data_IF_372560326895
#
_entry.id   IF_372560326895
#
_cell.length_a   1.000
_cell.length_b   1.000
_cell.length_c   1.000
_cell.angle_alpha   90.00
_cell.angle_beta   90.00
_cell.angle_gamma   90.00
#
_symmetry.space_group_name_H-M   'P 1'
#
loop_
_entity.id
_entity.type
_entity.pdbx_description
1 polymer ?
#
# COMPACT_ATOMS: atom_id res chain seq x y z
N UNK A 1 85.47 -26.68 -13.02
CA UNK A 1 85.32 -26.43 -11.65
C UNK A 1 84.23 -24.93 -11.64
N UNK A 2 82.62 -25.37 -11.22
CA UNK A 2 81.87 -25.80 -10.28
C UNK A 2 80.55 -26.00 -10.85
N UNK A 3 79.72 -26.99 -10.64
CA UNK A 3 78.60 -26.74 -10.76
C UNK A 3 77.86 -26.16 -9.58
N UNK A 4 76.50 -25.82 -10.58
CA UNK A 4 75.06 -25.63 -9.21
C UNK A 4 74.09 -25.35 -10.26
N UNK A 5 73.58 -26.90 -10.26
CA UNK A 5 72.14 -27.42 -11.10
C UNK A 5 71.08 -26.88 -9.52
N UNK A 6 70.53 -26.28 -9.61
CA UNK A 6 69.07 -26.23 -9.11
C UNK A 6 68.13 -26.71 -9.33
N UNK A 7 67.59 -27.60 -8.92
CA UNK A 7 66.44 -28.79 -9.48
C UNK A 7 65.20 -28.09 -8.28
N UNK A 8 64.12 -26.85 -8.55
CA UNK A 8 62.96 -27.19 -7.91
C UNK A 8 61.97 -26.39 -8.60
N UNK A 9 61.80 -27.20 -9.38
CA UNK A 9 60.52 -26.94 -10.82
C UNK A 9 59.43 -27.37 -9.33
N UNK A 10 58.46 -26.87 -8.73
CA UNK A 10 57.00 -27.69 -7.94
C UNK A 10 56.57 -28.23 -8.87
N UNK A 11 56.06 -29.84 -8.48
CA UNK A 11 55.32 -30.78 -8.78
C UNK A 11 54.19 -29.78 -8.86
N UNK A 12 53.37 -29.30 -10.38
CA UNK A 12 51.90 -29.33 -10.52
C UNK A 12 51.36 -30.02 -10.10
N UNK A 13 50.77 -30.25 -8.57
CA UNK A 13 49.86 -31.67 -9.10
C UNK A 13 48.36 -31.57 -9.70
N UNK A 14 48.55 -31.98 -10.96
CA UNK A 14 47.80 -31.76 -11.55
C UNK A 14 46.44 -32.56 -10.63
N UNK A 15 45.42 -31.63 -10.36
CA UNK A 15 43.96 -31.81 -10.09
C UNK A 15 43.50 -32.54 -10.70
N UNK A 16 43.32 -34.01 -10.93
CA UNK A 16 42.24 -34.96 -11.45
C UNK A 16 40.66 -34.42 -10.98
N UNK A 17 40.26 -33.62 -12.46
CA UNK A 17 39.06 -32.85 -12.58
C UNK A 17 38.34 -34.34 -12.53
N UNK A 18 37.63 -35.40 -11.13
CA UNK A 18 36.38 -35.47 -11.14
C UNK A 18 35.46 -35.00 -11.47
N UNK A 19 34.93 -35.75 -13.05
CA UNK A 19 33.91 -35.47 -13.94
C UNK A 19 32.69 -35.56 -13.19
N UNK A 20 31.49 -34.20 -13.29
CA UNK A 20 30.89 -34.48 -12.54
C UNK A 20 29.08 -35.75 -12.85
N UNK A 21 28.95 -36.20 -11.99
CA UNK A 21 27.85 -36.88 -12.14
C UNK A 21 26.81 -36.65 -12.88
N UNK A 22 25.92 -37.42 -13.48
CA UNK A 22 24.85 -37.41 -14.13
C UNK A 22 23.61 -36.86 -13.13
N UNK A 23 23.99 -37.58 -11.90
CA UNK A 23 22.95 -37.85 -10.71
C UNK A 23 23.43 -35.97 -9.88
N UNK A 24 24.41 -35.77 -9.96
CA UNK A 24 24.82 -34.46 -9.43
C UNK A 24 24.17 -32.95 -10.08
N UNK A 25 24.00 -33.22 -11.68
CA UNK A 25 23.93 -32.32 -12.60
C UNK A 25 22.28 -32.33 -11.99
N UNK A 26 21.45 -33.39 -12.01
CA UNK A 26 20.44 -33.56 -11.76
C UNK A 26 19.62 -32.48 -10.52
N UNK A 27 20.47 -33.38 -9.22
CA UNK A 27 20.04 -32.94 -8.17
C UNK A 27 20.39 -31.18 -8.01
N UNK A 28 21.62 -30.67 -8.60
CA UNK A 28 21.42 -29.39 -8.65
C UNK A 28 20.33 -28.61 -9.28
N UNK A 29 20.22 -29.37 -10.35
CA UNK A 29 19.13 -28.48 -11.05
C UNK A 29 17.85 -28.57 -10.53
N UNK A 30 17.48 -30.17 -9.65
CA UNK A 30 16.28 -30.08 -8.47
C UNK A 30 16.06 -29.06 -7.70
N UNK A 31 17.44 -28.67 -6.89
CA UNK A 31 17.82 -27.94 -6.11
C UNK A 31 17.04 -26.27 -6.49
N UNK A 32 17.98 -26.17 -7.62
CA UNK A 32 17.86 -24.58 -8.04
C UNK A 32 16.34 -24.52 -8.43
N UNK A 33 15.99 -25.13 -9.41
CA UNK A 33 14.17 -25.48 -9.67
C UNK A 33 13.50 -25.02 -8.55
N UNK A 34 13.55 -25.76 -7.75
CA UNK A 34 12.61 -25.66 -5.89
C UNK A 34 13.13 -24.22 -5.54
N UNK A 35 14.48 -23.73 -5.62
CA UNK A 35 14.87 -22.10 -5.39
C UNK A 35 14.21 -20.94 -6.05
N UNK A 36 13.71 -20.97 -7.29
CA UNK A 36 13.00 -20.34 -8.22
C UNK A 36 12.23 -20.23 -7.88
N UNK A 37 11.20 -21.54 -7.89
CA UNK A 37 9.70 -21.30 -7.59
C UNK A 37 9.65 -20.83 -5.85
N UNK A 38 10.43 -20.80 -4.81
CA UNK A 38 10.13 -20.28 -3.53
C UNK A 38 10.48 -18.66 -3.89
N UNK A 39 11.61 -17.98 -4.74
CA UNK A 39 11.99 -16.62 -4.96
C UNK A 39 11.16 -16.39 -5.88
N UNK A 40 9.91 -16.92 -6.20
CA UNK A 40 8.63 -16.28 -7.37
C UNK A 40 7.49 -16.06 -6.54
N UNK A 41 7.13 -17.18 -5.39
CA UNK A 41 5.98 -16.72 -5.10
C UNK A 41 6.57 -15.70 -3.86
N UNK A 42 7.67 -15.27 -3.07
CA UNK A 42 8.14 -14.43 -2.21
C UNK A 42 8.43 -12.99 -3.03
N UNK A 43 8.09 -13.16 -4.65
CA UNK A 43 8.21 -11.52 -5.28
C UNK A 43 6.78 -11.72 -5.60
N UNK A 44 6.11 -12.31 -5.89
CA UNK A 44 4.41 -11.83 -5.91
C UNK A 44 3.84 -11.62 -4.72
N UNK A 45 4.15 -11.56 -3.72
CA UNK A 45 4.01 -11.45 -2.37
C UNK A 45 4.04 -10.40 -2.04
N UNK A 46 5.22 -10.11 -2.36
CA UNK A 46 5.86 -8.08 -2.22
C UNK A 46 5.29 -7.63 -3.12
N UNK A 47 4.32 -7.79 -4.12
CA UNK A 47 4.23 -6.92 -5.26
C UNK A 47 2.96 -6.85 -4.31
N UNK A 48 2.05 -7.64 -4.15
CA UNK A 48 0.95 -7.87 -3.69
C UNK A 48 0.71 -6.88 -2.25
N UNK A 49 1.88 -6.98 -1.33
CA UNK A 49 2.00 -5.92 -0.14
C UNK A 49 2.06 -4.71 -0.83
N UNK A 50 3.50 -4.49 -1.76
CA UNK A 50 3.34 -3.34 -2.08
C UNK A 50 1.91 -2.23 -2.69
N UNK A 51 1.09 -3.19 -3.49
CA UNK A 51 0.16 -2.90 -3.93
C UNK A 51 -1.19 -2.43 -2.87
N UNK A 52 -1.08 -2.79 -1.89
CA UNK A 52 -2.27 -2.61 -0.65
C UNK A 52 -1.29 -1.28 0.20
N UNK A 53 0.07 -1.04 0.12
CA UNK A 53 0.48 -0.16 0.77
C UNK A 53 0.47 0.96 0.18
N UNK A 54 0.33 1.04 -1.16
CA UNK A 54 -0.25 1.97 -2.00
C UNK A 54 -1.34 2.81 -1.27
N UNK A 55 -2.36 1.34 -1.48
CA UNK A 55 -3.61 2.02 -1.55
C UNK A 55 -4.08 2.49 -0.11
N UNK A 56 -3.58 1.81 0.67
CA UNK A 56 -3.54 2.01 2.24
C UNK A 56 -2.92 4.04 2.15
N UNK A 57 -2.08 4.39 1.66
CA UNK A 57 -0.85 5.46 2.00
C UNK A 57 -1.98 7.07 1.10
N UNK A 58 -2.37 6.28 0.10
CA UNK A 58 -3.38 6.97 -0.86
C UNK A 58 -5.32 7.34 -0.19
N UNK A 59 -5.58 6.42 0.61
CA UNK A 59 -7.07 6.45 1.45
C UNK A 59 -6.29 7.64 2.46
N UNK A 60 -5.06 7.78 3.24
CA UNK A 60 -4.25 8.11 4.53
C UNK A 60 -3.81 9.52 3.64
N UNK A 61 -3.55 10.07 2.65
CA UNK A 61 -3.43 11.35 2.44
C UNK A 61 -4.52 11.54 1.97
N UNK A 62 -6.06 11.27 1.48
CA UNK A 62 -7.45 11.84 1.26
C UNK A 62 -7.56 11.99 2.46
N UNK A 63 -7.56 11.13 3.97
CA UNK A 63 -8.49 11.36 4.96
C UNK A 63 -7.78 12.69 6.07
N UNK A 64 -6.66 12.70 5.44
CA UNK A 64 -5.85 13.73 6.20
C UNK A 64 -6.37 15.12 5.75
N UNK A 65 -6.24 15.16 4.06
CA UNK A 65 -6.96 16.43 3.48
C UNK A 65 -7.89 16.68 4.02
N UNK A 66 -9.23 15.76 4.14
CA UNK A 66 -10.37 15.99 5.07
C UNK A 66 -10.61 16.13 5.88
N UNK A 67 -10.08 15.56 7.01
CA UNK A 67 -9.84 16.19 8.55
C UNK A 67 -9.39 17.64 8.34
N UNK A 68 -8.06 18.14 7.56
CA UNK A 68 -7.76 19.30 7.48
C UNK A 68 -8.66 20.31 7.31
N UNK A 69 -9.71 20.03 5.85
CA UNK A 69 -10.54 20.89 5.67
C UNK A 69 -11.99 21.00 6.67
N UNK A 70 -12.14 20.08 7.74
CA UNK A 70 -13.10 20.43 8.66
C UNK A 70 -12.64 21.05 9.57
N UNK A 71 -11.50 20.67 9.95
CA UNK A 71 -10.48 21.75 10.72
C UNK A 71 -10.45 23.05 10.47
N UNK A 72 -10.36 23.44 9.30
CA UNK A 72 -10.52 25.05 8.67
C UNK A 72 -11.86 25.27 8.45
N UNK A 73 -12.93 24.56 8.67
CA UNK A 73 -14.35 24.91 8.73
C UNK A 73 -14.69 24.35 9.43
N UNK A 74 -14.68 24.55 11.03
CA UNK A 74 -14.92 23.90 12.20
C UNK A 74 -16.51 23.98 12.52
N UNK A 75 -16.98 25.14 12.17
CA UNK A 75 -18.25 25.69 12.13
C UNK A 75 -19.78 24.92 11.36
N UNK A 76 -19.13 23.77 10.43
CA UNK A 76 -20.39 23.15 9.73
C UNK A 76 -20.33 21.95 9.94
N UNK A 77 -21.68 21.12 10.05
CA UNK A 77 -21.59 19.86 10.38
C UNK A 77 -21.24 18.64 8.85
N UNK A 78 -20.34 18.47 9.09
CA UNK A 78 -19.68 17.38 8.53
C UNK A 78 -19.82 16.30 8.20
N UNK A 79 -21.05 15.43 8.71
CA UNK A 79 -21.27 14.36 8.80
C UNK A 79 -21.96 13.75 7.73
N UNK A 80 -21.55 12.98 7.33
CA UNK A 80 -21.48 11.99 5.79
C UNK A 80 -21.61 10.23 5.36
N UNK A 81 -22.89 10.06 5.26
CA UNK A 81 -23.02 8.68 5.09
C UNK A 81 -22.36 7.71 4.14
N UNK A 82 -21.74 6.37 4.06
CA UNK A 82 -20.85 5.90 2.98
C UNK A 82 -22.00 5.44 1.90
N UNK A 83 -23.30 5.95 2.38
CA UNK A 83 -24.92 5.80 1.03
C UNK A 83 -25.03 6.65 0.28
N UNK A 84 -24.45 7.75 0.93
CA UNK A 84 -24.73 9.30 0.53
C UNK A 84 -23.85 9.48 -0.83
N UNK A 85 -24.63 10.50 -1.51
CA UNK A 85 -23.66 10.91 -2.87
C UNK A 85 -23.64 12.23 -2.25
N UNK A 86 -22.20 12.62 -2.66
CA UNK A 86 -21.94 14.49 -2.55
C UNK A 86 -22.85 15.10 -3.91
N UNK A 87 -23.42 16.20 -3.36
CA UNK A 87 -23.90 17.34 -4.18
C UNK A 87 -23.01 17.43 -5.29
N UNK A 88 -23.58 17.74 -6.47
CA UNK A 88 -22.57 18.38 -8.18
C UNK A 88 -21.94 19.49 -7.58
N UNK A 89 -20.74 19.89 -7.33
CA UNK A 89 -20.23 21.10 -7.48
C UNK A 89 -20.94 22.05 -8.57
N UNK A 90 -21.42 23.62 -7.73
CA UNK A 90 -22.13 24.55 -8.41
C UNK A 90 -21.28 25.72 -8.28
N UNK A 91 -21.74 27.40 -8.58
CA UNK A 91 -21.48 28.22 -8.28
C UNK A 91 -22.21 28.45 -7.23
N UNK A 92 -22.86 28.57 -6.43
CA UNK A 92 -23.81 28.29 -5.54
C UNK A 92 -23.15 27.30 -3.97
N UNK A 93 -22.81 25.91 -4.25
CA UNK A 93 -22.44 25.15 -3.52
C UNK A 93 -21.63 25.69 -2.13
N UNK A 94 -21.89 25.25 -0.86
CA UNK A 94 -21.16 25.77 0.22
C UNK A 94 -20.18 25.25 0.26
N UNK A 95 -18.86 25.44 1.15
CA UNK A 95 -17.98 25.16 1.20
C UNK A 95 -17.44 23.66 1.38
N UNK A 96 -18.54 23.20 2.62
CA UNK A 96 -18.57 21.74 2.41
C UNK A 96 -19.28 20.91 1.77
N UNK A 97 -20.23 20.68 0.43
CA UNK A 97 -20.78 20.54 -0.49
C UNK A 97 -19.48 20.44 -1.26
N UNK A 98 -18.43 21.65 -1.67
CA UNK A 98 -17.68 21.35 -2.33
C UNK A 98 -15.95 20.26 -1.74
N UNK A 99 -16.24 20.03 -0.92
CA UNK A 99 -15.00 19.20 0.14
C UNK A 99 -16.00 18.24 -0.06
N UNK A 100 -16.78 17.73 0.42
CA UNK A 100 -17.41 16.46 0.30
C UNK A 100 -17.44 16.02 -1.61
N UNK A 101 -17.82 16.67 -2.48
CA UNK A 101 -17.86 16.49 -3.71
C UNK A 101 -15.93 16.03 -4.07
N UNK A 102 -14.87 17.29 -4.02
CA UNK A 102 -13.63 16.71 -3.63
C UNK A 102 -13.32 15.23 -3.57
N UNK A 103 -13.81 15.32 -1.65
CA UNK A 103 -13.42 13.90 -0.99
C UNK A 103 -13.94 12.72 -2.00
N UNK A 104 -15.40 12.47 -2.45
CA UNK A 104 -15.83 11.48 -3.03
C UNK A 104 -15.14 11.43 -4.57
N UNK A 105 -14.92 12.19 -5.27
CA UNK A 105 -14.32 12.11 -6.18
C UNK A 105 -12.66 11.81 -6.68
N UNK A 106 -11.96 12.05 -5.28
CA UNK A 106 -10.75 11.57 -5.28
C UNK A 106 -10.78 10.04 -4.88
N UNK A 107 -12.21 9.80 -3.72
CA UNK A 107 -11.55 8.06 -3.58
C UNK A 107 -11.91 7.52 -4.68
N UNK A 108 -12.82 7.92 -5.59
CA UNK A 108 -13.28 7.00 -6.86
C UNK A 108 -12.38 6.75 -8.10
N UNK A 109 -11.66 8.58 -7.90
CA UNK A 109 -10.27 8.71 -8.97
C UNK A 109 -9.15 7.76 -8.69
N UNK A 110 -8.99 6.96 -7.19
CA UNK A 110 -8.22 5.83 -7.00
C UNK A 110 -8.06 4.61 -6.35
N UNK A 111 -9.96 4.22 -6.34
CA UNK A 111 -10.25 3.15 -5.80
C UNK A 111 -11.29 2.97 -6.62
N UNK A 112 -12.01 3.36 -7.53
CA UNK A 112 -13.00 3.24 -8.38
C UNK A 112 -14.22 3.48 -7.79
N UNK A 113 -15.52 2.95 -8.77
CA UNK A 113 -16.40 3.84 -8.44
C UNK A 113 -16.77 2.91 -7.47
N UNK A 114 -16.86 1.59 -7.31
CA UNK A 114 -17.40 1.15 -5.84
C UNK A 114 -17.11 1.27 -4.34
N UNK A 115 -15.72 1.97 -4.49
CA UNK A 115 -15.17 3.46 -3.46
C UNK A 115 -16.14 3.93 -3.05
N UNK A 116 -16.35 3.91 -1.33
CA UNK A 116 -16.85 4.64 -0.64
C UNK A 116 -16.34 5.34 0.58
N UNK A 117 -16.46 6.79 1.05
CA UNK A 117 -15.77 7.65 1.89
C UNK A 117 -17.18 7.68 3.47
N UNK A 118 -17.28 7.83 4.47
CA UNK A 118 -17.73 8.52 5.63
C UNK A 118 -17.27 9.26 6.29
N UNK A 119 -17.65 10.26 6.77
CA UNK A 119 -17.87 11.14 7.88
C UNK A 119 -18.21 11.05 9.04
N UNK A 120 -18.02 10.79 10.09
CA UNK A 120 -18.65 11.16 11.29
C UNK A 120 -18.32 11.86 12.35
N UNK A 121 -19.24 12.98 13.44
CA UNK A 121 -18.46 13.56 14.50
C UNK A 121 -19.53 13.05 15.55
N UNK A 122 -18.59 13.03 15.97
CA UNK A 122 -19.49 12.71 17.77
C UNK A 122 -18.73 13.21 18.83
N UNK A 123 -19.11 14.28 19.49
CA UNK A 123 -18.69 15.34 20.26
C UNK A 123 -17.69 15.90 19.51
N UNK A 124 -16.71 16.34 20.01
CA UNK A 124 -15.05 17.19 19.48
C UNK A 124 -14.20 15.84 18.81
N UNK A 125 -14.72 14.37 18.59
CA UNK A 125 -14.08 13.47 17.57
C UNK A 125 -14.70 13.38 16.39
N UNK A 126 -14.00 13.97 15.68
CA UNK A 126 -14.47 13.75 14.03
C UNK A 126 -13.57 12.26 13.63
N UNK A 127 -14.29 10.86 12.73
CA UNK A 127 -13.81 9.80 12.46
C UNK A 127 -13.90 10.08 10.70
N UNK A 128 -13.45 10.14 9.75
CA UNK A 128 -13.36 9.70 8.68
C UNK A 128 -13.06 8.12 8.27
N UNK A 129 -14.00 7.64 7.51
CA UNK A 129 -13.81 6.14 6.99
C UNK A 129 -13.79 6.29 5.72
N UNK A 130 -12.96 4.90 5.14
CA UNK A 130 -12.93 5.29 3.16
C UNK A 130 -12.51 3.45 3.10
N UNK A 131 -13.75 3.15 2.46
CA UNK A 131 -13.57 1.57 2.07
C UNK A 131 -13.86 1.12 0.58
N UNK A 132 -12.88 0.64 0.37
CA UNK A 132 -12.68 -0.32 -1.53
C UNK A 132 -12.69 -1.57 -1.37
N UNK A 133 -13.25 -1.93 -2.51
CA UNK A 133 -12.98 -3.20 -2.96
C UNK A 133 -11.55 -4.06 -2.71
N UNK A 134 -11.17 -5.18 -2.64
CA UNK A 134 -9.72 -5.73 -1.91
C UNK A 134 -10.43 -6.99 -2.51
N UNK A 135 -10.90 -7.49 -3.39
CA UNK A 135 -11.27 -8.92 -3.98
C UNK A 135 -10.19 -9.37 -4.72
N UNK A 136 -8.70 -8.21 -5.11
CA UNK A 136 -7.28 -8.49 -5.83
C UNK A 136 -6.58 -8.64 -5.06
N UNK A 137 -6.67 -7.96 -4.04
CA UNK A 137 -5.67 -9.09 -2.99
C UNK A 137 -6.15 -9.82 -2.11
N UNK A 138 -7.06 -10.25 -1.54
CA UNK A 138 -7.68 -11.08 -1.31
C UNK A 138 -8.11 -12.45 -1.37
N UNK A 139 -8.58 -12.56 -2.93
CA UNK A 139 -8.66 -13.61 -3.64
C UNK A 139 -10.48 -13.96 -3.49
N UNK A 140 -10.64 -13.04 -2.76
CA UNK A 140 -12.53 -13.24 -2.23
C UNK A 140 -13.29 -12.51 -2.70
N UNK A 141 -14.31 -12.13 -3.71
CA UNK A 141 -15.23 -11.80 -4.16
C UNK A 141 -15.58 -10.63 -3.25
N UNK A 142 -16.22 -8.99 -3.27
CA UNK A 142 -16.59 -8.67 -2.64
C UNK A 142 -15.63 -8.05 -1.37
N UNK A 143 -14.73 -8.94 -1.03
CA UNK A 143 -13.90 -8.31 -0.13
C UNK A 143 -13.71 -7.05 0.18
N UNK A 144 -13.98 -6.33 0.87
CA UNK A 144 -13.41 -4.47 1.51
C UNK A 144 -12.72 -4.43 2.34
N UNK A 145 -11.91 -3.51 1.86
CA UNK A 145 -10.52 -2.98 2.81
C UNK A 145 -11.27 -1.22 3.67
N UNK A 146 -10.51 -1.17 4.55
CA UNK A 146 -11.16 0.19 5.21
C UNK A 146 -10.22 0.95 5.73
N UNK A 147 -9.89 2.17 5.50
CA UNK A 147 -8.75 2.76 5.90
C UNK A 147 -10.10 3.66 7.16
N UNK A 148 -9.52 3.88 8.12
CA UNK A 148 -10.08 4.72 9.70
C UNK A 148 -8.98 5.78 10.22
N UNK A 149 -9.79 7.21 10.08
CA UNK A 149 -8.58 7.81 10.33
C UNK A 149 -9.41 8.77 11.72
N UNK A 150 -8.94 9.04 12.88
CA UNK A 150 -10.11 9.51 13.56
C UNK A 150 -9.23 10.81 14.89
N UNK A 151 -9.65 12.02 14.85
CA UNK A 151 -8.91 12.81 15.21
C UNK A 151 -10.17 14.15 15.70
N UNK A 152 -9.36 14.59 17.08
CA UNK A 152 -10.27 15.27 17.91
C UNK A 152 -10.18 16.57 17.37
N UNK A 153 -11.06 17.66 17.30
CA UNK A 153 -11.09 18.82 16.83
C UNK A 153 -11.60 19.69 18.11
N UNK A 154 -11.35 20.67 18.33
CA UNK A 154 -11.59 21.49 19.83
C UNK A 154 -12.62 22.46 19.28
N UNK A 155 -14.09 22.22 19.36
CA UNK A 155 -15.12 23.13 19.11
C UNK A 155 -14.62 24.38 20.54
N UNK A 156 -13.83 25.68 19.60
CA UNK A 156 -14.30 26.66 20.53
C UNK A 156 -15.65 27.21 20.88
N UNK A 157 -16.01 27.27 21.75
CA UNK A 157 -17.31 27.56 21.82
C UNK A 157 -17.57 29.08 21.02
N UNK A 158 -18.64 29.24 20.10
CA UNK A 158 -18.39 30.48 19.54
C UNK A 158 -18.21 31.63 20.41
N UNK A 159 -17.83 32.91 20.08
CA UNK A 159 -18.12 34.32 20.23
C UNK A 159 -18.96 34.38 19.32
N UNK A 160 -19.88 34.62 20.28
CA UNK A 160 -21.49 35.31 19.40
C UNK A 160 -21.01 36.89 19.23
N UNK A 161 -21.18 36.88 17.93
CA UNK A 161 -21.04 38.31 17.35
C UNK A 161 -22.16 39.01 16.54
#
# INVERSE_FOLDING_TARGET
MLACTNPFLPNALSRDQAGTTLIEVLVAVSILTIGLLGAAVIQLNALKYTDSSRMISQASFIAYDMLDRIRANSGADYTWGRTERALASNVAASVRDLDLHDFEANIRGFAGESAKGSVSIGGDEVTVSISWDDSRGTGRPGARETFTLTSRIRDEPGVAQ
#
